data_IF_234099220379
#
_entry.id   IF_234099220379
#
_cell.length_a   1.000
_cell.length_b   1.000
_cell.length_c   1.000
_cell.angle_alpha   90.00
_cell.angle_beta   90.00
_cell.angle_gamma   90.00
#
_symmetry.space_group_name_H-M   'P 1'
#
loop_
_entity.id
_entity.type
_entity.pdbx_description
1 polymer ?
#
# COMPACT_ATOMS: atom_id res chain seq x y z
N UNK A 1 31.34 -16.08 -6.80
CA UNK A 1 31.86 -15.34 -8.19
C UNK A 1 31.56 -13.81 -7.92
N UNK A 2 32.83 -12.81 -7.98
CA UNK A 2 32.21 -11.24 -7.47
C UNK A 2 31.42 -10.90 -8.58
N UNK A 3 30.31 -9.99 -7.99
CA UNK A 3 29.46 -9.48 -8.29
C UNK A 3 30.29 -8.25 -8.58
N UNK A 4 30.64 -8.34 -9.94
CA UNK A 4 31.47 -6.98 -10.41
C UNK A 4 30.17 -5.92 -10.65
N UNK A 5 30.76 -4.67 -10.28
CA UNK A 5 30.53 -3.28 -10.05
C UNK A 5 29.84 -3.33 -11.43
N UNK A 6 28.72 -3.15 -11.88
CA UNK A 6 28.16 -2.94 -13.28
C UNK A 6 27.76 -1.90 -13.01
N UNK A 7 28.38 -0.69 -13.80
CA UNK A 7 28.14 0.25 -14.14
C UNK A 7 26.54 0.70 -13.80
N UNK A 8 25.74 1.68 -13.62
CA UNK A 8 24.60 1.94 -13.76
C UNK A 8 24.16 2.55 -14.86
N UNK A 9 23.36 1.99 -15.70
CA UNK A 9 22.72 2.59 -17.21
C UNK A 9 22.37 4.52 -16.81
N UNK A 10 22.91 4.96 -17.83
CA UNK A 10 22.21 6.89 -17.94
C UNK A 10 20.97 6.61 -17.21
N UNK A 11 19.95 5.67 -17.85
CA UNK A 11 18.48 5.80 -17.47
C UNK A 11 18.19 4.89 -16.01
N UNK A 12 18.72 4.31 -15.59
CA UNK A 12 19.42 4.00 -13.69
C UNK A 12 19.68 5.32 -13.34
N UNK A 13 20.71 6.11 -13.53
CA UNK A 13 21.19 6.74 -12.92
C UNK A 13 20.13 8.43 -12.65
N UNK A 14 19.72 8.43 -14.00
CA UNK A 14 18.98 9.58 -14.32
C UNK A 14 17.19 9.41 -13.62
N UNK A 15 16.90 8.03 -12.95
CA UNK A 15 15.83 7.70 -12.08
C UNK A 15 16.22 8.30 -10.29
N UNK A 16 17.55 7.91 -10.26
CA UNK A 16 17.72 7.90 -8.97
C UNK A 16 17.91 9.41 -8.54
N UNK A 17 18.68 10.22 -9.31
CA UNK A 17 18.96 11.65 -9.11
C UNK A 17 17.42 12.35 -8.94
N UNK A 18 16.87 12.07 -9.93
CA UNK A 18 15.39 12.68 -10.15
C UNK A 18 14.44 12.17 -8.66
N UNK A 19 14.33 10.75 -8.23
CA UNK A 19 13.84 10.27 -7.08
C UNK A 19 14.43 11.13 -5.82
N UNK A 20 16.42 11.14 -5.80
CA UNK A 20 16.46 11.82 -4.35
C UNK A 20 16.15 13.71 -4.42
N UNK A 21 15.83 14.05 -5.50
CA UNK A 21 15.13 15.45 -5.58
C UNK A 21 13.94 15.57 -5.11
N UNK A 22 12.86 14.50 -5.16
CA UNK A 22 11.82 14.40 -5.22
C UNK A 22 11.30 14.03 -3.12
N UNK A 23 12.82 13.07 -3.05
CA UNK A 23 12.81 12.90 -1.79
C UNK A 23 13.12 14.40 -1.08
N UNK A 24 14.58 14.66 -1.11
CA UNK A 24 14.38 16.08 -0.35
C UNK A 24 13.35 16.86 -0.58
N UNK A 25 12.69 17.88 -1.47
CA UNK A 25 11.57 18.49 -1.61
C UNK A 25 10.50 17.69 -0.56
N UNK A 26 10.32 16.57 -0.78
CA UNK A 26 9.32 16.48 0.25
C UNK A 26 9.04 16.34 1.54
N UNK A 27 10.76 15.99 1.88
CA UNK A 27 10.98 15.24 3.13
C UNK A 27 10.76 14.06 3.38
N UNK A 28 11.01 13.23 2.50
CA UNK A 28 10.76 11.82 2.18
C UNK A 28 12.59 11.49 2.60
N UNK A 29 11.93 10.35 3.71
CA UNK A 29 13.42 9.83 4.72
C UNK A 29 13.79 8.55 3.57
N UNK A 30 13.03 8.11 2.65
CA UNK A 30 12.68 6.94 2.20
C UNK A 30 12.08 6.41 0.98
N UNK A 31 11.61 5.35 0.34
CA UNK A 31 10.73 5.07 -0.49
C UNK A 31 10.28 3.49 -0.20
N UNK A 32 8.91 3.08 -0.52
CA UNK A 32 8.84 1.85 -0.50
C UNK A 32 8.36 1.22 -1.71
N UNK A 33 8.81 0.36 -2.66
CA UNK A 33 8.48 -0.40 -4.20
C UNK A 33 7.45 -0.82 -3.94
N UNK A 34 6.35 -0.62 -5.12
CA UNK A 34 5.05 -1.03 -5.08
C UNK A 34 5.19 -1.45 -6.41
N UNK A 35 5.84 -1.56 -7.59
CA UNK A 35 6.54 -2.10 -8.83
C UNK A 35 7.54 -2.19 -8.88
N UNK A 36 8.48 -2.98 -9.08
CA UNK A 36 9.73 -3.23 -9.04
C UNK A 36 10.13 -3.52 -10.32
N UNK A 37 11.52 -3.32 -10.95
CA UNK A 37 12.46 -4.34 -11.56
C UNK A 37 12.98 -5.42 -11.86
N UNK A 38 12.30 -6.37 -12.48
CA UNK A 38 13.36 -7.80 -12.19
C UNK A 38 14.72 -7.02 -11.92
N UNK A 39 15.23 -8.23 -11.03
CA UNK A 39 17.10 -8.55 -10.50
C UNK A 39 17.90 -8.53 -12.30
N UNK A 40 17.65 -8.54 -13.56
CA UNK A 40 18.53 -8.86 -14.27
C UNK A 40 18.42 -7.30 -15.37
N UNK A 41 19.41 -6.86 -15.67
CA UNK A 41 19.55 -6.06 -16.51
C UNK A 41 19.43 -6.08 -17.92
N UNK A 42 19.14 -5.61 -18.60
CA UNK A 42 19.15 -3.83 -18.82
C UNK A 42 17.67 -2.93 -18.25
N UNK A 43 18.50 -2.11 -17.31
CA UNK A 43 17.72 -1.05 -16.66
C UNK A 43 17.62 0.16 -17.94
N UNK A 44 16.63 -0.08 -18.61
CA UNK A 44 16.47 0.76 -19.63
C UNK A 44 15.55 1.72 -19.17
N UNK A 45 15.37 2.93 -20.50
CA UNK A 45 14.11 3.56 -19.77
C UNK A 45 13.04 3.07 -19.83
N UNK A 46 12.52 1.83 -20.50
CA UNK A 46 11.63 1.62 -20.49
C UNK A 46 11.32 0.90 -19.28
N UNK A 47 12.15 0.12 -18.76
CA UNK A 47 12.08 -0.55 -17.49
C UNK A 47 11.89 0.36 -16.38
N UNK A 48 12.98 1.69 -16.27
CA UNK A 48 13.28 2.39 -15.34
C UNK A 48 11.51 3.06 -15.12
N UNK A 49 10.74 3.75 -16.49
CA UNK A 49 9.44 4.17 -16.73
C UNK A 49 8.39 2.99 -16.23
N UNK A 50 8.85 1.75 -15.84
CA UNK A 50 7.25 0.75 -14.96
C UNK A 50 7.59 1.03 -13.75
N UNK A 51 8.95 1.29 -12.99
CA UNK A 51 8.53 1.36 -11.41
C UNK A 51 8.09 2.11 -10.99
N UNK A 52 7.24 1.49 -9.79
CA UNK A 52 6.31 2.70 -9.20
C UNK A 52 6.94 2.75 -7.64
N UNK A 53 6.98 4.03 -6.82
CA UNK A 53 7.88 3.97 -5.60
C UNK A 53 6.47 4.82 -4.94
N UNK A 54 6.40 4.56 -3.90
CA UNK A 54 6.07 5.22 -2.74
C UNK A 54 7.01 6.68 -2.39
N UNK A 55 6.82 8.06 -1.88
CA UNK A 55 7.76 8.46 -1.06
C UNK A 55 7.39 8.43 0.29
N UNK A 56 8.13 8.00 1.05
CA UNK A 56 7.94 7.69 2.58
C UNK A 56 8.72 8.63 3.60
N UNK A 57 7.96 9.76 3.85
CA UNK A 57 7.92 10.45 4.53
C UNK A 57 7.46 10.10 6.45
N UNK A 58 8.15 10.69 7.31
CA UNK A 58 7.85 10.62 8.44
C UNK A 58 6.23 9.95 9.26
N UNK A 59 5.16 10.94 8.68
CA UNK A 59 4.31 10.65 8.98
C UNK A 59 3.60 9.40 7.80
N UNK A 60 3.97 8.75 6.90
CA UNK A 60 3.44 7.68 6.22
C UNK A 60 4.96 6.58 6.98
N UNK A 61 5.64 6.44 7.73
CA UNK A 61 6.55 5.17 8.34
C UNK A 61 5.48 5.17 9.61
N UNK A 62 5.10 6.47 10.02
CA UNK A 62 4.32 6.25 11.38
C UNK A 62 2.87 5.63 10.92
N UNK A 63 1.94 5.90 9.97
CA UNK A 63 0.80 5.07 9.08
C UNK A 63 1.41 3.55 9.39
N UNK A 64 2.30 4.10 8.31
CA UNK A 64 2.84 2.22 8.05
C UNK A 64 2.88 1.14 9.42
N UNK A 65 3.46 1.69 9.98
CA UNK A 65 3.82 0.86 11.33
C UNK A 65 2.61 0.49 12.03
N UNK A 66 1.66 1.39 12.22
CA UNK A 66 0.65 1.40 12.86
C UNK A 66 -0.60 0.78 11.57
N UNK A 67 -0.49 0.14 10.56
CA UNK A 67 -0.95 -0.56 9.48
C UNK A 67 -0.57 -1.56 9.45
N UNK A 68 0.51 -2.07 9.51
CA UNK A 68 1.23 -3.59 10.13
C UNK A 68 1.39 -3.88 11.17
N UNK A 69 1.16 -2.76 12.14
CA UNK A 69 0.58 -3.49 13.38
C UNK A 69 -1.01 -4.13 13.36
N UNK A 70 -1.61 -3.29 12.83
CA UNK A 70 -2.89 -4.25 12.68
C UNK A 70 -2.87 -5.45 11.78
N UNK A 71 -2.62 -5.54 11.13
CA UNK A 71 -2.84 -6.38 9.51
C UNK A 71 -1.64 -7.76 10.38
N UNK A 72 -1.03 -7.42 11.16
CA UNK A 72 -0.19 -8.97 11.86
C UNK A 72 -1.02 -9.34 12.69
N UNK A 73 -2.08 -8.23 13.25
CA UNK A 73 -2.71 -8.47 14.53
C UNK A 73 -1.95 -8.52 16.03
N UNK A 74 -0.96 -7.19 15.73
CA UNK A 74 -0.28 -7.04 16.66
C UNK A 74 -0.80 -6.56 18.26
N UNK A 75 -0.39 -6.28 18.92
CA UNK A 75 -0.91 -5.06 20.20
C UNK A 75 -0.28 -3.72 19.84
N UNK A 76 -1.04 -3.12 19.71
CA UNK A 76 -0.93 -1.46 19.01
C UNK A 76 0.15 -0.37 20.21
N UNK A 77 0.30 -0.93 21.57
CA UNK A 77 0.95 -0.95 22.62
C UNK A 77 2.19 -1.38 22.80
N UNK A 78 2.94 -2.53 21.96
CA UNK A 78 4.11 -2.29 21.82
C UNK A 78 4.70 -1.79 21.22
N UNK A 79 5.59 -0.86 21.71
CA UNK A 79 6.86 -0.04 21.64
C UNK A 79 7.83 -0.42 21.11
N UNK A 80 7.74 -1.73 19.99
CA UNK A 80 8.75 -2.25 19.37
C UNK A 80 8.09 -3.71 18.55
N UNK A 81 8.15 -2.56 17.15
CA UNK A 81 7.74 -3.63 15.77
C UNK A 81 9.27 -4.56 15.95
N UNK A 82 9.48 -6.19 16.48
CA UNK A 82 10.35 -6.78 16.64
C UNK A 82 9.91 -8.07 14.95
N UNK A 83 11.23 -7.26 14.49
CA UNK A 83 10.93 -8.00 13.07
C UNK A 83 11.31 -9.71 13.37
N UNK A 84 11.36 -10.00 13.83
CA UNK A 84 11.99 -11.21 14.22
C UNK A 84 10.49 -12.27 14.92
N UNK A 85 9.78 -11.69 15.21
CA UNK A 85 8.04 -12.30 15.45
C UNK A 85 7.93 -12.60 14.17
N UNK A 86 7.66 -14.25 14.31
CA UNK A 86 7.26 -14.67 13.28
C UNK A 86 5.75 -14.88 13.44
N UNK A 87 5.17 -14.12 13.04
CA UNK A 87 3.35 -14.05 13.18
C UNK A 87 2.87 -15.39 12.18
N UNK A 88 2.28 -16.18 12.57
CA UNK A 88 1.77 -17.55 12.21
C UNK A 88 0.51 -17.16 11.88
N UNK A 89 0.29 -16.69 10.76
CA UNK A 89 -0.98 -16.41 10.52
C UNK A 89 -1.97 -17.59 10.13
N UNK A 90 -3.12 -17.29 11.09
CA UNK A 90 -4.37 -18.41 10.96
C UNK A 90 -5.79 -17.94 10.54
N UNK A 91 -6.72 -19.14 10.71
CA UNK A 91 -7.78 -18.07 10.00
C UNK A 91 -8.93 -17.34 10.96
N UNK A 92 -8.28 -17.38 12.36
CA UNK A 92 -8.66 -16.39 13.34
C UNK A 92 -7.75 -14.77 13.18
N UNK A 93 -6.41 -14.75 12.73
CA UNK A 93 -5.87 -13.83 12.12
C UNK A 93 -6.47 -13.24 11.01
N UNK A 94 -7.22 -13.55 10.11
CA UNK A 94 -7.79 -13.27 8.74
C UNK A 94 -9.22 -12.72 9.19
N UNK A 95 -9.95 -13.35 10.34
CA UNK A 95 -10.97 -12.78 10.11
C UNK A 95 -11.43 -11.81 10.72
N UNK A 96 -9.93 -11.46 11.91
CA UNK A 96 -9.75 -9.64 12.57
C UNK A 96 -9.11 -9.24 12.23
N UNK A 97 -8.34 -9.11 10.70
CA UNK A 97 -8.09 -8.38 10.02
C UNK A 97 -9.65 -7.66 9.11
N UNK A 98 -10.49 -9.02 8.41
CA UNK A 98 -10.94 -8.57 7.86
C UNK A 98 -12.27 -7.59 8.58
N UNK A 99 -12.73 -8.36 9.83
CA UNK A 99 -13.56 -7.18 11.10
C UNK A 99 -12.80 -5.75 10.79
N UNK A 100 -11.94 -5.78 11.32
CA UNK A 100 -11.07 -4.39 11.89
C UNK A 100 -10.94 -3.88 10.10
N UNK A 101 -10.78 -3.83 9.08
CA UNK A 101 -10.43 -2.92 8.07
C UNK A 101 -12.20 -1.55 7.81
N UNK A 102 -12.99 -2.05 8.57
CA UNK A 102 -13.98 -1.18 8.46
C UNK A 102 -13.36 0.26 9.45
N UNK A 103 -12.75 -0.07 10.63
CA UNK A 103 -12.71 0.42 11.50
C UNK A 103 -11.51 1.29 11.43
N UNK A 104 -10.49 1.08 10.84
CA UNK A 104 -9.14 0.99 10.35
C UNK A 104 -9.65 2.14 9.54
N UNK A 105 -10.51 2.39 8.65
CA UNK A 105 -10.72 2.96 7.28
C UNK A 105 -11.72 4.41 8.15
N UNK A 106 -12.49 4.05 8.87
CA UNK A 106 -12.62 4.86 9.72
C UNK A 106 -11.96 5.69 10.51
N UNK A 107 -11.04 5.28 11.15
CA UNK A 107 -9.75 6.05 11.74
C UNK A 107 -8.95 6.72 10.47
N UNK A 108 -8.52 6.30 9.31
CA UNK A 108 -7.51 6.99 8.71
C UNK A 108 -8.29 7.89 7.85
N UNK A 109 -10.16 8.20 7.33
CA UNK A 109 -11.01 8.74 6.94
C UNK A 109 -11.21 10.27 8.01
N UNK A 110 -10.80 9.85 9.52
CA UNK A 110 -11.69 10.31 10.64
C UNK A 110 -11.56 12.44 9.85
N UNK A 111 -12.90 12.96 10.81
CA UNK A 111 -12.80 14.45 10.07
C UNK A 111 -11.94 15.35 10.53
N UNK A 112 -11.45 14.80 11.96
CA UNK A 112 -10.41 16.00 12.36
C UNK A 112 -9.15 15.68 11.74
N UNK A 113 -8.98 14.92 10.98
CA UNK A 113 -7.55 14.82 10.55
C UNK A 113 -7.42 15.90 8.77
N UNK A 114 -6.45 16.51 8.24
CA UNK A 114 -6.37 16.72 7.14
C UNK A 114 -6.04 16.13 6.54
N UNK A 115 -6.41 16.58 4.80
CA UNK A 115 -6.34 15.42 3.27
C UNK A 115 -5.10 14.97 3.75
N UNK A 116 -3.86 15.18 3.86
CA UNK A 116 -2.52 14.51 3.50
C UNK A 116 -2.76 13.77 4.60
N UNK A 117 -2.94 13.99 5.71
CA UNK A 117 -2.94 12.85 6.93
C UNK A 117 -3.99 11.59 6.58
N UNK A 118 -4.82 11.78 5.79
CA UNK A 118 -6.05 11.00 5.69
C UNK A 118 -5.12 9.99 4.19
N UNK A 119 -4.67 10.48 3.24
CA UNK A 119 -4.04 10.06 2.57
C UNK A 119 -2.94 8.84 3.24
N UNK A 120 -2.39 9.43 3.89
CA UNK A 120 -1.15 9.07 4.29
C UNK A 120 -1.69 7.39 4.90
N UNK A 121 -2.56 7.98 5.71
CA UNK A 121 -3.24 6.45 6.62
C UNK A 121 -3.80 5.62 5.77
N UNK A 122 -4.58 5.58 4.66
CA UNK A 122 -5.34 5.38 4.02
C UNK A 122 -4.38 4.36 2.39
N UNK A 123 -3.67 5.31 2.52
CA UNK A 123 -2.41 4.80 1.35
C UNK A 123 -1.58 3.90 2.03
N UNK A 124 -0.77 3.88 3.01
CA UNK A 124 -0.67 2.75 4.09
C UNK A 124 -1.19 1.87 4.62
N UNK A 125 -2.41 1.97 5.26
CA UNK A 125 -3.31 0.81 5.35
C UNK A 125 -3.07 0.15 4.21
N UNK A 126 -3.30 0.30 3.20
CA UNK A 126 -3.75 -0.01 1.91
C UNK A 126 -2.13 -0.95 1.30
N UNK A 127 -1.68 -0.38 1.56
CA UNK A 127 0.05 -1.19 1.26
C UNK A 127 0.32 -2.35 1.83
N UNK A 128 0.01 -1.76 3.20
CA UNK A 128 0.23 -3.10 4.49
C UNK A 128 -0.77 -4.48 4.35
N UNK A 129 -2.27 -3.85 3.77
CA UNK A 129 -2.89 -4.98 3.11
C UNK A 129 -2.48 -5.65 1.98
N UNK A 130 -2.10 -5.30 1.06
CA UNK A 130 -1.61 -5.44 0.06
C UNK A 130 -0.05 -6.43 0.44
N UNK A 131 1.46 -6.46 1.30
CA UNK A 131 2.03 -7.04 1.57
C UNK A 131 1.83 -8.16 2.19
N UNK A 132 0.43 -8.32 3.20
CA UNK A 132 0.25 -9.60 3.82
C UNK A 132 -0.88 -9.82 3.43
N UNK A 133 -0.59 -10.64 2.26
CA UNK A 133 -2.42 -10.87 1.31
C UNK A 133 -2.76 -11.99 2.23
N UNK A 134 -2.42 -12.51 3.20
CA UNK A 134 -2.93 -13.80 3.42
C UNK A 134 -4.53 -13.83 4.14
N UNK A 135 -4.52 -12.78 5.03
CA UNK A 135 -5.94 -12.44 5.57
C UNK A 135 -7.39 -12.46 4.21
N UNK A 136 -6.29 -12.50 3.13
CA UNK A 136 -7.76 -12.10 1.88
C UNK A 136 -8.16 -13.79 1.63
N UNK A 137 -6.98 -14.87 1.69
CA UNK A 137 -7.54 -16.19 1.20
C UNK A 137 -7.37 -17.08 2.53
N UNK A 138 -6.98 -16.54 3.54
CA UNK A 138 -7.17 -17.52 4.79
C UNK A 138 -8.15 -16.77 6.07
N UNK A 139 -9.29 -17.05 5.80
CA UNK A 139 -10.64 -16.21 6.54
C UNK A 139 -11.89 -17.49 6.28
N UNK A 140 -13.12 -16.86 6.82
CA UNK A 140 -14.69 -17.39 6.72
C UNK A 140 -15.26 -16.16 6.20
N UNK A 141 -14.83 -15.27 5.98
CA UNK A 141 -15.48 -14.06 5.99
C UNK A 141 -16.06 -13.41 4.29
N UNK A 142 -15.61 -15.38 3.84
CA UNK A 142 -16.02 -14.81 2.09
C UNK A 142 -17.22 -15.10 1.43
N UNK A 143 -18.42 -15.26 2.21
CA UNK A 143 -19.83 -15.29 1.69
C UNK A 143 -19.78 -14.16 0.93
N UNK A 144 -21.28 -14.17 0.11
CA UNK A 144 -21.56 -12.86 -0.48
C UNK A 144 -22.50 -12.46 -0.08
N UNK A 145 -22.20 -11.02 0.20
CA UNK A 145 -22.77 -10.47 1.63
C UNK A 145 -22.25 -10.23 2.76
N UNK A 146 -21.24 -11.12 3.48
CA UNK A 146 -20.65 -10.99 4.45
C UNK A 146 -18.98 -9.68 4.53
N UNK A 147 -18.35 -9.71 5.66
CA UNK A 147 -17.80 -8.88 6.19
C UNK A 147 -17.01 -8.70 5.07
N UNK A 148 -16.29 -9.13 4.30
CA UNK A 148 -15.18 -9.27 2.89
C UNK A 148 -15.57 -7.87 2.14
N UNK A 149 -16.35 -8.59 1.61
CA UNK A 149 -17.48 -7.17 0.57
C UNK A 149 -17.55 -5.90 0.98
N UNK A 150 -18.21 -6.40 2.04
CA UNK A 150 -18.09 -4.79 3.13
C UNK A 150 -16.77 -4.12 3.08
N UNK A 151 -16.33 -4.37 3.86
CA UNK A 151 -14.97 -3.54 4.07
C UNK A 151 -14.16 -3.49 2.70
N UNK A 152 -14.07 -4.62 1.32
CA UNK A 152 -13.62 -3.95 0.65
C UNK A 152 -14.35 -2.44 0.09
N UNK A 153 -15.71 -2.41 -0.51
CA UNK A 153 -16.94 -1.60 -0.75
C UNK A 153 -16.28 -0.33 -0.09
N UNK A 154 -15.67 -0.18 1.44
CA UNK A 154 -15.97 0.74 2.16
C UNK A 154 -14.08 1.48 2.39
N UNK A 155 -13.34 0.67 1.99
CA UNK A 155 -11.93 1.01 1.43
C UNK A 155 -11.75 1.49 0.17
N UNK A 156 -12.71 1.23 -1.11
CA UNK A 156 -12.87 1.07 -2.15
C UNK A 156 -13.40 3.02 -2.23
N UNK A 157 -14.65 3.27 -1.53
CA UNK A 157 -15.34 4.29 -1.10
C UNK A 157 -15.02 5.44 -1.20
N UNK A 158 -14.15 5.28 -0.13
CA UNK A 158 -12.83 5.86 0.69
C UNK A 158 -11.98 6.50 -0.13
N UNK A 159 -11.16 5.51 -1.19
CA UNK A 159 -10.53 6.06 -2.28
C UNK A 159 -11.12 6.83 -3.23
N UNK A 160 -12.20 6.35 -3.73
CA UNK A 160 -12.66 6.92 -4.75
C UNK A 160 -12.72 8.57 -4.37
N UNK A 161 -13.45 8.76 -3.09
CA UNK A 161 -13.81 10.00 -2.47
C UNK A 161 -12.95 10.69 -2.71
N UNK A 162 -11.62 10.55 -1.46
CA UNK A 162 -10.16 11.41 -1.45
C UNK A 162 -9.32 11.60 -2.85
N UNK A 163 -9.83 10.51 -3.75
CA UNK A 163 -8.40 10.73 -5.12
C UNK A 163 -10.01 11.72 -5.93
N UNK A 164 -11.07 11.35 -5.64
CA UNK A 164 -11.98 12.43 -6.90
C UNK A 164 -12.83 13.78 -6.55
N UNK A 165 -12.05 13.87 -5.01
CA UNK A 165 -12.17 15.12 -4.52
C UNK A 165 -11.10 16.35 -4.31
N UNK A 166 -9.79 15.82 -4.62
CA UNK A 166 -8.79 16.47 -4.51
C UNK A 166 -7.67 16.14 -5.28
N UNK A 167 -6.45 16.89 -6.01
CA UNK A 167 -5.22 16.67 -6.73
C UNK A 167 -4.49 16.22 -5.75
N UNK A 168 -3.51 15.82 -6.33
CA UNK A 168 -2.22 14.91 -5.48
C UNK A 168 -1.64 15.66 -4.67
N UNK A 169 -1.55 17.18 -5.22
CA UNK A 169 -0.70 17.97 -4.36
C UNK A 169 -1.69 18.57 -3.15
N UNK A 170 -2.88 18.80 -2.94
CA UNK A 170 -3.77 18.48 -1.70
C UNK A 170 -3.58 17.67 -0.90
N UNK A 171 -3.23 16.34 -1.13
CA UNK A 171 -2.98 14.66 -0.60
C UNK A 171 -1.54 14.62 0.02
N UNK A 172 -0.69 15.77 -0.35
CA UNK A 172 0.89 15.54 -0.21
C UNK A 172 1.52 14.25 -0.91
N UNK A 173 1.06 14.54 -1.96
CA UNK A 173 1.28 13.42 -2.92
C UNK A 173 1.96 14.22 -4.05
N UNK A 174 3.35 13.94 -4.85
CA UNK A 174 4.06 14.47 -5.84
C UNK A 174 3.66 13.41 -7.03
N UNK A 175 3.53 14.14 -7.79
CA UNK A 175 3.15 13.66 -9.45
C UNK A 175 4.03 12.79 -10.33
N UNK A 176 5.37 12.54 -9.40
CA UNK A 176 6.39 12.02 -10.62
C UNK A 176 6.24 10.30 -9.84
N UNK A 177 6.20 10.40 -8.19
CA UNK A 177 6.49 9.08 -7.82
C UNK A 177 4.93 8.58 -6.57
N UNK A 178 4.73 9.29 -5.79
CA UNK A 178 4.00 9.37 -5.29
C UNK A 178 2.33 8.71 -5.47
N UNK A 179 1.83 9.64 -6.74
CA UNK A 179 0.71 9.42 -6.85
C UNK A 179 0.52 8.27 -8.35
N UNK A 180 1.54 8.27 -9.23
CA UNK A 180 1.57 7.10 -9.96
C UNK A 180 1.53 5.85 -8.98
N UNK A 181 2.79 5.76 -7.90
CA UNK A 181 3.20 4.66 -6.92
C UNK A 181 1.62 4.58 -6.46
N UNK A 182 0.77 5.34 -6.08
CA UNK A 182 -0.77 4.79 -5.29
C UNK A 182 -1.40 4.33 -6.08
N UNK A 183 -1.30 4.90 -7.76
CA UNK A 183 -2.17 4.06 -8.60
C UNK A 183 -1.59 2.47 -9.20
N UNK A 184 -0.71 2.74 -8.99
CA UNK A 184 -0.12 0.94 -9.02
C UNK A 184 -0.65 0.00 -8.30
N UNK A 185 -0.31 0.78 -6.63
CA UNK A 185 -1.08 0.29 -5.39
C UNK A 185 -2.31 -0.33 -5.71
N UNK A 186 -3.35 0.70 -5.65
CA UNK A 186 -4.53 0.50 -5.83
C UNK A 186 -5.58 -1.01 -7.05
N UNK A 187 -4.18 -0.85 -8.43
CA UNK A 187 -4.47 -1.60 -9.14
C UNK A 187 -3.80 -2.70 -8.34
N UNK A 188 -2.65 -3.27 -8.17
CA UNK A 188 -2.43 -4.30 -7.61
C UNK A 188 -3.10 -5.15 -6.67
N UNK A 189 -3.97 -3.98 -5.72
CA UNK A 189 -4.84 -4.37 -4.68
C UNK A 189 -6.47 -4.82 -5.21
N UNK A 190 -6.48 -4.43 -6.08
CA UNK A 190 -7.51 -4.72 -7.02
C UNK A 190 -7.01 -6.39 -7.62
N UNK A 191 -6.47 -6.45 -8.17
CA UNK A 191 -5.45 -7.97 -8.84
C UNK A 191 -6.12 -8.76 -7.22
N UNK A 192 -5.00 -8.46 -6.18
CA UNK A 192 -5.22 -9.72 -5.08
C UNK A 192 -6.29 -9.99 -4.60
N UNK A 193 -7.42 -8.85 -4.76
CA UNK A 193 -8.99 -9.19 -4.52
C UNK A 193 -9.57 -9.74 -5.30
N UNK A 194 -9.21 -9.82 -6.83
CA UNK A 194 -9.78 -10.71 -7.81
C UNK A 194 -9.25 -12.14 -8.01
N UNK A 195 -8.27 -12.21 -7.57
CA UNK A 195 -7.28 -13.78 -7.36
C UNK A 195 -7.87 -13.78 -6.13
N UNK A 196 -7.88 -13.74 -4.78
CA UNK A 196 -8.80 -14.06 -3.86
C UNK A 196 -9.88 -14.59 -3.77
N UNK A 197 -11.01 -13.98 -4.46
CA UNK A 197 -12.24 -14.36 -4.54
C UNK A 197 -12.86 -15.27 -6.00
N UNK A 198 -11.88 -15.75 -6.76
CA UNK A 198 -11.54 -16.34 -7.95
C UNK A 198 -11.56 -17.93 -6.98
N UNK A 199 -11.11 -18.27 -6.23
CA UNK A 199 -11.03 -19.09 -4.98
C UNK A 199 -12.59 -20.01 -4.55
N UNK A 200 -12.96 -18.60 -4.47
CA UNK A 200 -14.47 -18.87 -3.62
C UNK A 200 -15.81 -18.60 -4.64
N UNK A 201 -15.30 -18.47 -5.82
CA UNK A 201 -16.58 -17.77 -6.44
C UNK A 201 -16.83 -16.21 -6.32
N UNK A 202 -17.08 -15.57 -4.93
CA UNK A 202 -17.40 -14.26 -4.69
C UNK A 202 -16.39 -13.41 -5.38
N UNK A 203 -17.07 -12.39 -5.59
CA UNK A 203 -16.54 -11.05 -6.56
C UNK A 203 -16.59 -10.14 -5.02
N UNK A 204 -14.90 -9.45 -4.67
CA UNK A 204 -14.81 -8.75 -3.68
C UNK A 204 -15.08 -6.94 -4.32
N UNK A 205 -15.92 -6.18 -4.01
CA UNK A 205 -15.92 -4.93 -4.98
C UNK A 205 -15.35 -3.67 -4.74
N UNK A 206 -13.24 -3.72 -5.63
CA UNK A 206 -12.63 -2.82 -5.43
C UNK A 206 -12.89 -1.68 -6.40
N UNK A 207 -13.83 -0.87 -6.41
CA UNK A 207 -13.93 0.28 -7.29
C UNK A 207 -13.62 1.06 -7.12
N UNK A 208 -11.95 1.81 -6.93
CA UNK A 208 -11.68 3.37 -6.30
C UNK A 208 -11.38 4.08 -7.19
N UNK A 209 -11.39 3.63 -8.19
CA UNK A 209 -11.38 5.17 -9.62
C UNK A 209 -12.21 6.08 -8.96
N UNK A 210 -12.60 7.49 -9.77
CA UNK A 210 -13.12 8.28 -9.37
C UNK A 210 -14.17 7.93 -10.43
#
# INVERSE_FOLDING_TARGET
>A
MSDGNVPKSAAETAWHERRKAVMERTGADGTVAVRGTTTHPPHTEETMAGVRVLMITQERDDALKHAFAFVCCEDSDADSYDSNNTHVYTTGSGNEVVFGIEGEVKKATASKLTKPQKFDRLCMLTYALLQEDTWSRDNECWGDGDEMQSACKKLAASWKKLLGENAAADLGADEEFTEPGVHALLEDFQEMLNDAGSDTGVKYPFKWRP
#
